data_IF_314115395550
#
_entry.id   IF_314115395550
#
_cell.length_a   1.000
_cell.length_b   1.000
_cell.length_c   1.000
_cell.angle_alpha   90.00
_cell.angle_beta   90.00
_cell.angle_gamma   90.00
#
_symmetry.space_group_name_H-M   'P 1'
#
loop_
_entity.id
_entity.type
_entity.pdbx_description
1 polymer ?
#
# COMPACT_ATOMS: atom_id res chain seq x y z
N UNK A 1 -16.62 11.04 -20.17
CA UNK A 1 -17.11 9.89 -19.11
C UNK A 1 -16.14 8.54 -19.03
N UNK A 2 -16.03 7.73 -19.71
CA UNK A 2 -14.38 7.31 -19.70
C UNK A 2 -13.92 7.74 -18.44
N UNK A 3 -12.98 8.39 -18.19
CA UNK A 3 -11.96 8.94 -17.03
C UNK A 3 -12.17 9.00 -16.20
N UNK A 4 -13.64 9.59 -15.51
CA UNK A 4 -14.03 9.77 -14.97
C UNK A 4 -14.68 8.37 -13.77
N UNK A 5 -14.83 7.21 -14.75
CA UNK A 5 -15.44 5.61 -14.22
C UNK A 5 -13.92 5.13 -13.52
N UNK A 6 -12.77 5.27 -14.31
CA UNK A 6 -11.85 4.41 -14.23
C UNK A 6 -11.51 5.07 -12.51
N UNK A 7 -11.39 6.74 -12.69
CA UNK A 7 -11.02 7.28 -11.47
C UNK A 7 -11.50 7.46 -10.45
N UNK A 8 -12.41 7.14 -9.98
CA UNK A 8 -13.75 6.73 -8.70
C UNK A 8 -13.69 6.09 -8.18
N UNK A 9 -13.45 4.87 -8.06
CA UNK A 9 -12.65 3.79 -7.39
C UNK A 9 -11.86 3.96 -6.92
N UNK A 10 -10.54 4.85 -7.42
CA UNK A 10 -9.51 4.93 -6.77
C UNK A 10 -9.36 6.20 -5.78
N UNK A 11 -10.36 7.63 -6.19
CA UNK A 11 -10.54 8.73 -5.33
C UNK A 11 -11.31 7.28 -3.65
N UNK A 12 -12.36 6.52 -4.25
CA UNK A 12 -13.23 6.20 -3.11
C UNK A 12 -12.36 5.30 -2.25
N UNK A 13 -11.31 4.77 -2.59
CA UNK A 13 -10.38 3.85 -2.01
C UNK A 13 -8.99 4.68 -0.97
N UNK A 14 -8.78 5.87 -1.59
CA UNK A 14 -8.09 6.97 -0.90
C UNK A 14 -8.38 7.15 0.16
N UNK A 15 -10.43 7.76 0.22
CA UNK A 15 -10.67 8.23 1.13
C UNK A 15 -11.22 7.40 2.55
N UNK A 16 -11.81 5.89 1.76
CA UNK A 16 -11.79 4.90 2.99
C UNK A 16 -10.76 4.82 4.17
N UNK A 17 -9.73 4.44 2.83
CA UNK A 17 -8.40 4.15 3.55
C UNK A 17 -7.93 5.73 4.46
N UNK A 18 -8.01 6.74 4.34
CA UNK A 18 -7.48 7.44 5.18
C UNK A 18 -8.66 7.65 6.45
N UNK A 19 -9.59 7.98 6.35
CA UNK A 19 -10.89 7.75 7.35
C UNK A 19 -10.46 7.02 8.38
N UNK A 20 -10.09 5.00 7.66
CA UNK A 20 -10.13 3.90 8.44
C UNK A 20 -8.41 4.25 9.38
N UNK A 21 -7.46 4.44 8.51
CA UNK A 21 -6.13 5.14 9.54
C UNK A 21 -6.13 6.38 10.28
N UNK A 22 -7.22 7.00 10.12
CA UNK A 22 -7.60 8.15 10.88
C UNK A 22 -8.34 7.04 12.64
N UNK A 23 -9.44 6.60 12.62
CA UNK A 23 -10.38 5.67 13.61
C UNK A 23 -9.08 5.05 14.26
N UNK A 24 -8.20 3.97 13.46
CA UNK A 24 -7.54 3.17 13.96
C UNK A 24 -6.03 3.75 15.00
N UNK A 25 -6.25 5.21 14.64
CA UNK A 25 -4.61 6.10 15.00
C UNK A 25 -4.56 5.60 16.68
N UNK A 26 -5.64 5.58 17.55
CA UNK A 26 -5.74 5.64 18.68
C UNK A 26 -5.66 4.56 19.13
N UNK A 27 -5.92 3.42 18.67
CA UNK A 27 -5.75 1.90 19.40
C UNK A 27 -4.57 1.27 18.96
N UNK A 28 -4.23 0.42 20.55
CA UNK A 28 -2.86 -0.37 20.70
C UNK A 28 -2.72 -1.51 19.60
N UNK A 29 -1.64 -1.08 18.75
CA UNK A 29 -1.23 -1.90 17.63
C UNK A 29 -0.64 -3.03 17.82
N UNK A 30 -1.28 -4.42 17.04
CA UNK A 30 -0.95 -5.61 17.45
C UNK A 30 0.34 -6.09 16.22
N UNK A 31 1.40 -6.44 17.27
CA UNK A 31 2.26 -6.67 16.39
C UNK A 31 3.22 -7.95 16.31
N UNK A 32 2.13 -9.08 17.72
CA UNK A 32 2.12 -10.69 17.54
C UNK A 32 0.87 -11.18 16.97
N UNK A 33 0.61 -11.89 16.60
CA UNK A 33 -0.49 -12.80 16.80
C UNK A 33 -1.61 -12.51 15.23
N UNK A 34 -2.77 -13.75 14.87
CA UNK A 34 -3.26 -13.27 13.23
C UNK A 34 -3.89 -12.12 13.49
N UNK A 35 -3.84 -11.16 12.68
CA UNK A 35 -4.66 -9.87 12.73
C UNK A 35 -4.98 -9.63 11.18
N UNK A 36 -6.36 -9.44 11.06
CA UNK A 36 -6.81 -9.15 9.40
C UNK A 36 -7.00 -7.57 9.18
N UNK A 37 -7.42 -6.96 10.48
CA UNK A 37 -7.63 -5.91 9.99
C UNK A 37 -6.20 -5.13 9.62
N UNK A 38 -5.81 -4.24 8.70
CA UNK A 38 -4.10 -4.04 8.15
C UNK A 38 -4.20 -2.19 9.10
N UNK A 39 -5.31 -1.66 9.52
CA UNK A 39 -5.01 -0.60 10.06
C UNK A 39 -4.50 -0.91 11.81
N UNK A 40 -5.17 -1.61 12.09
CA UNK A 40 -4.83 -2.26 13.37
C UNK A 40 -3.08 -2.65 13.59
N UNK A 41 -2.72 -2.91 12.56
CA UNK A 41 -1.32 -3.58 12.96
C UNK A 41 -0.02 -3.04 13.11
N UNK A 42 0.96 -3.18 13.63
CA UNK A 42 2.16 -2.09 13.90
C UNK A 42 2.83 -1.56 12.16
N UNK A 43 3.33 -0.63 12.50
CA UNK A 43 4.14 0.03 11.28
C UNK A 43 5.33 -1.17 10.63
N UNK A 44 5.68 -1.59 11.53
CA UNK A 44 6.72 -3.02 11.08
C UNK A 44 5.63 -3.77 10.34
N UNK A 45 4.99 -4.25 10.53
CA UNK A 45 4.01 -5.32 10.24
C UNK A 45 3.68 -5.24 8.52
N UNK A 46 2.96 -3.58 8.59
CA UNK A 46 2.76 -2.90 7.29
C UNK A 46 3.92 -2.96 6.59
N UNK A 47 5.10 -2.52 7.09
CA UNK A 47 6.49 -2.61 5.70
C UNK A 47 6.47 -3.90 5.49
N UNK A 48 6.58 -4.82 6.17
CA UNK A 48 7.12 -6.82 5.91
C UNK A 48 5.70 -6.79 4.91
N UNK A 49 4.49 -6.58 5.04
CA UNK A 49 3.72 -6.42 4.29
C UNK A 49 3.71 -5.74 2.79
N UNK A 50 4.25 -4.68 2.93
CA UNK A 50 4.69 -3.60 1.81
C UNK A 50 5.89 -4.14 0.50
N UNK A 51 6.60 -5.21 1.74
CA UNK A 51 8.07 -6.05 0.69
C UNK A 51 7.48 -7.22 0.10
N UNK A 52 6.27 -7.92 0.60
CA UNK A 52 5.86 -9.58 0.26
C UNK A 52 4.49 -8.61 -0.50
N UNK A 53 4.24 -7.61 -1.13
CA UNK A 53 3.68 -7.22 -1.99
C UNK A 53 4.15 -6.75 -3.88
N UNK A 54 5.22 -7.01 -3.13
CA UNK A 54 6.15 -6.94 -4.64
C UNK A 54 6.10 -8.01 -5.64
N UNK A 55 6.19 -9.14 -4.56
CA UNK A 55 6.10 -10.37 -6.05
C UNK A 55 4.79 -10.35 -6.61
N UNK A 56 3.57 -9.67 -6.28
CA UNK A 56 2.30 -9.58 -6.09
C UNK A 56 2.32 -8.56 -7.70
N UNK A 57 2.77 -7.39 -7.04
CA UNK A 57 3.08 -6.37 -8.46
C UNK A 57 3.49 -6.60 -9.57
N UNK A 58 4.66 -7.38 -9.05
CA UNK A 58 5.24 -8.18 -10.53
C UNK A 58 4.08 -8.89 -11.34
N UNK A 59 3.45 -9.77 -10.81
CA UNK A 59 2.31 -11.04 -11.18
C UNK A 59 1.59 -9.80 -11.76
N UNK A 60 1.12 -8.70 -11.51
CA UNK A 60 -0.09 -8.36 -11.96
C UNK A 60 0.71 -7.33 -13.10
N UNK A 61 1.62 -6.54 -12.87
CA UNK A 61 2.21 -6.19 -14.10
C UNK A 61 2.00 -7.33 -15.58
N UNK A 62 2.65 -8.52 -15.35
CA UNK A 62 3.31 -9.05 -16.17
C UNK A 62 1.72 -9.66 -17.05
N UNK A 63 0.68 -9.75 -15.92
CA UNK A 63 -0.80 -10.39 -16.56
C UNK A 63 -0.96 -8.84 -17.38
N UNK A 64 -0.77 -7.39 -17.06
CA UNK A 64 -0.97 -6.42 -18.03
C UNK A 64 -0.10 -6.47 -19.47
N UNK A 65 0.78 -6.79 -19.53
CA UNK A 65 1.65 -7.12 -20.44
C UNK A 65 0.88 -8.24 -21.22
N UNK A 66 0.56 -9.18 -21.12
CA UNK A 66 0.16 -10.27 -22.15
C UNK A 66 -1.43 -9.39 -22.05
N UNK A 67 -1.88 -9.03 -21.77
CA UNK A 67 -3.19 -8.64 -21.77
C UNK A 67 -3.41 -7.20 -22.95
N UNK A 68 -2.44 -6.38 -22.79
CA UNK A 68 -2.24 -5.40 -23.64
C UNK A 68 -1.64 -5.26 -24.62
N UNK A 69 -0.18 -6.52 -24.65
CA UNK A 69 0.82 -6.01 -25.75
C UNK A 69 1.49 -4.99 -25.47
N UNK A 70 1.13 -3.87 -24.65
CA UNK A 70 2.14 -2.47 -25.34
C UNK A 70 2.79 -2.41 -23.94
N UNK A 71 4.56 -2.57 -24.68
CA UNK A 71 5.48 -2.49 -23.51
C UNK A 71 5.61 -0.99 -23.10
N UNK A 72 5.10 0.08 -23.78
CA UNK A 72 5.52 1.57 -22.89
C UNK A 72 4.54 1.39 -21.96
N UNK A 73 3.36 1.50 -21.67
CA UNK A 73 1.91 1.17 -21.13
C UNK A 73 2.30 0.33 -19.67
N UNK A 74 2.68 -0.91 -20.42
CA UNK A 74 3.08 -1.97 -18.99
C UNK A 74 4.21 -1.15 -17.96
N UNK A 75 5.57 -0.41 -18.70
CA UNK A 75 6.60 0.22 -18.44
C UNK A 75 6.14 1.14 -17.05
N UNK A 76 5.07 2.22 -17.65
CA UNK A 76 4.33 3.45 -16.94
C UNK A 76 3.70 2.67 -15.99
N UNK A 77 3.04 1.78 -15.93
CA UNK A 77 2.34 1.12 -14.99
C UNK A 77 3.34 0.36 -13.69
N UNK A 78 4.18 -0.30 -14.26
CA UNK A 78 5.50 -1.16 -13.73
C UNK A 78 6.18 0.17 -12.63
N UNK A 79 6.34 1.25 -13.18
CA UNK A 79 6.78 2.45 -12.42
C UNK A 79 5.93 2.87 -11.73
N UNK A 80 4.81 3.46 -11.87
CA UNK A 80 3.89 3.75 -10.85
C UNK A 80 3.41 2.63 -9.55
N UNK A 81 3.23 1.35 -9.91
CA UNK A 81 3.47 0.46 -8.47
C UNK A 81 4.90 0.54 -8.01
N UNK A 82 5.74 0.78 -8.42
CA UNK A 82 6.90 0.62 -7.79
C UNK A 82 7.08 1.98 -6.43
N UNK A 83 6.66 3.34 -7.47
CA UNK A 83 6.82 4.32 -6.30
C UNK A 83 5.62 4.61 -5.48
N UNK A 84 4.57 3.79 -5.37
CA UNK A 84 3.09 3.66 -4.75
C UNK A 84 4.18 2.50 -3.76
N UNK A 85 4.98 1.64 -3.53
CA UNK A 85 5.24 0.64 -2.68
C UNK A 85 6.26 1.61 -2.24
N UNK A 86 7.50 2.30 -2.76
CA UNK A 86 8.53 2.68 -1.94
C UNK A 86 7.87 4.12 -1.18
N UNK A 87 7.04 4.91 -1.67
CA UNK A 87 6.14 5.85 -0.81
C UNK A 87 5.60 5.27 0.68
N UNK A 88 4.88 3.90 0.40
CA UNK A 88 4.34 3.42 1.05
C UNK A 88 5.46 2.92 2.58
N UNK A 89 6.53 1.77 2.14
CA UNK A 89 7.80 1.38 2.54
C UNK A 89 8.50 2.69 3.48
N UNK A 90 8.68 3.62 2.84
CA UNK A 90 9.38 4.76 3.20
C UNK A 90 8.73 5.36 4.73
N UNK A 91 7.21 5.49 4.73
CA UNK A 91 6.16 5.94 5.16
C UNK A 91 6.21 4.73 6.75
N UNK A 92 6.01 4.08 6.23
CA UNK A 92 5.83 3.12 7.53
C UNK A 92 6.58 2.68 8.15
N UNK A 93 8.49 2.77 7.42
CA UNK A 93 9.71 2.97 8.09
C UNK A 93 9.80 3.88 8.85
N UNK A 94 9.43 4.94 8.83
CA UNK A 94 9.14 6.53 9.42
C UNK A 94 8.61 6.32 10.85
N UNK A 95 7.49 6.23 10.12
CA UNK A 95 6.58 5.86 11.61
C UNK A 95 6.94 4.91 12.43
N UNK A 96 7.62 3.61 12.08
CA UNK A 96 7.79 2.60 12.72
C UNK A 96 8.76 2.57 13.62
N UNK A 97 10.24 4.22 13.65
CA UNK A 97 11.03 4.45 13.79
C UNK A 97 10.76 5.21 14.72
N UNK A 98 10.10 6.25 14.55
CA UNK A 98 9.32 7.22 15.48
C UNK A 98 8.49 6.30 16.59
N UNK A 99 7.66 5.58 16.32
CA UNK A 99 6.95 4.33 18.07
C UNK A 99 8.37 4.08 18.24
N UNK A 100 9.17 3.39 17.56
CA UNK A 100 10.52 2.77 18.11
C UNK A 100 10.97 3.97 19.60
N UNK A 101 11.19 4.97 18.75
CA UNK A 101 12.07 5.82 19.90
C UNK A 101 10.90 6.67 20.86
N UNK A 102 9.57 6.61 20.65
CA UNK A 102 8.77 7.37 21.90
C UNK A 102 8.30 5.97 22.91
N UNK A 103 9.14 5.26 22.59
CA UNK A 103 8.86 4.00 23.77
C UNK A 103 10.09 3.74 24.51
N UNK A 104 11.14 4.70 24.66
CA UNK A 104 11.76 5.20 25.61
C UNK A 104 11.97 6.24 25.92
#
# INVERSE_FOLDING_TARGET
MELLLILFPGIIAIITSALMSKKWEKHEKVDKGIELCYWKLSYRRKLIRTLWMIPIAIFIVLCFYITFWSTIWTFLVAVAFAMILLIQAMYNYKKWKKEEQNMY
#
